data_IF_960206358734
#
_entry.id   IF_960206358734
#
_cell.length_a   1.000
_cell.length_b   1.000
_cell.length_c   1.000
_cell.angle_alpha   90.00
_cell.angle_beta   90.00
_cell.angle_gamma   90.00
#
_symmetry.space_group_name_H-M   'P 1'
#
loop_
_entity.id
_entity.type
_entity.pdbx_description
1 polymer ?
#
# COMPACT_ATOMS: atom_id res chain seq x y z
N UNK A 1 -9.70 11.41 -12.03
CA UNK A 1 -8.57 10.64 -11.79
C UNK A 1 -7.94 10.82 -10.73
N UNK A 2 -8.01 9.84 -9.84
CA UNK A 2 -6.97 9.59 -8.78
C UNK A 2 -6.11 9.57 -8.74
N UNK A 3 -4.82 9.79 -8.36
CA UNK A 3 -3.52 9.84 -8.03
C UNK A 3 -3.10 9.87 -7.29
N UNK A 4 -2.27 8.68 -6.46
CA UNK A 4 -0.94 8.67 -5.31
C UNK A 4 0.01 9.97 -5.76
N UNK A 5 -0.75 11.08 -5.05
CA UNK A 5 0.35 11.91 -4.33
C UNK A 5 1.28 12.34 -3.79
N UNK A 6 1.58 10.83 -2.81
CA UNK A 6 2.77 11.39 -1.63
C UNK A 6 2.98 9.83 -1.47
N UNK A 7 4.41 9.82 -0.88
CA UNK A 7 4.74 8.53 -0.35
C UNK A 7 5.96 8.67 0.68
N UNK A 8 5.95 8.56 1.91
CA UNK A 8 6.67 8.45 2.80
C UNK A 8 6.89 7.38 4.20
N UNK A 9 7.20 7.86 4.88
CA UNK A 9 6.58 6.72 6.41
C UNK A 9 5.94 7.54 7.45
N UNK A 10 5.05 6.91 7.75
CA UNK A 10 3.88 7.12 8.94
C UNK A 10 4.20 6.46 9.86
N UNK A 11 4.42 6.95 11.38
CA UNK A 11 4.14 6.52 12.24
C UNK A 11 2.90 6.22 13.08
N UNK A 12 2.47 5.14 13.08
CA UNK A 12 1.20 4.97 13.87
C UNK A 12 1.28 4.69 15.15
N UNK A 13 0.47 5.49 16.04
CA UNK A 13 0.44 4.98 17.70
C UNK A 13 0.20 3.74 17.88
N UNK A 14 1.28 3.51 18.23
CA UNK A 14 1.48 1.65 19.20
C UNK A 14 1.98 0.83 18.49
N UNK A 15 2.81 1.29 17.38
CA UNK A 15 3.78 0.78 16.87
C UNK A 15 5.12 0.96 17.18
N UNK A 16 6.01 0.15 16.91
CA UNK A 16 7.33 0.25 17.38
C UNK A 16 8.05 0.91 16.10
N UNK A 17 8.11 0.68 14.95
CA UNK A 17 8.54 2.00 14.18
C UNK A 17 7.25 2.66 13.27
N UNK A 18 8.08 3.67 12.42
CA UNK A 18 7.01 4.14 10.93
C UNK A 18 7.45 3.34 10.17
N UNK A 19 6.54 3.16 9.48
CA UNK A 19 6.01 1.96 8.49
C UNK A 19 6.18 3.21 6.82
N UNK A 20 5.94 2.41 5.91
CA UNK A 20 5.94 2.96 4.69
C UNK A 20 4.55 3.06 4.19
N UNK A 21 3.99 4.15 4.11
CA UNK A 21 3.17 5.06 3.52
C UNK A 21 2.62 5.77 2.89
N UNK A 22 1.24 5.68 1.90
CA UNK A 22 1.32 6.45 0.81
C UNK A 22 0.12 7.48 1.01
N UNK A 23 0.10 8.37 0.16
CA UNK A 23 -1.15 9.51 0.33
C UNK A 23 -2.07 9.21 -1.28
N UNK A 24 -2.93 9.01 -1.00
CA UNK A 24 -4.37 9.11 -1.76
C UNK A 24 -5.19 10.11 -1.85
N UNK A 25 -5.66 11.33 -2.39
CA UNK A 25 -6.43 12.73 -2.32
C UNK A 25 -5.97 13.18 -0.36
N UNK A 26 -7.02 12.66 0.35
CA UNK A 26 -6.73 12.99 1.50
C UNK A 26 -6.81 11.62 2.85
N UNK A 27 -6.28 10.89 2.00
CA UNK A 27 -6.51 9.60 2.50
C UNK A 27 -5.28 8.70 2.63
N UNK A 28 -4.54 8.27 3.87
CA UNK A 28 -3.50 8.48 3.96
C UNK A 28 -3.40 6.59 4.29
N UNK A 29 -2.50 5.73 3.67
CA UNK A 29 -2.26 4.21 3.92
C UNK A 29 -1.10 4.11 4.49
N UNK A 30 -1.20 2.88 5.33
CA UNK A 30 0.08 2.58 5.86
C UNK A 30 0.24 0.96 4.94
N UNK A 31 0.87 1.23 4.21
CA UNK A 31 1.53 -0.15 3.43
C UNK A 31 2.08 -1.49 4.07
N UNK A 32 3.10 -0.43 4.97
CA UNK A 32 3.30 -1.97 6.03
C UNK A 32 5.08 -1.88 6.02
N UNK A 33 5.67 -2.72 6.57
CA UNK A 33 7.44 -2.73 7.33
C UNK A 33 8.11 -2.53 5.69
N UNK A 34 8.15 -1.58 5.05
CA UNK A 34 8.94 -1.06 3.60
C UNK A 34 10.25 -0.49 4.58
N UNK A 35 11.24 -0.91 4.88
CA UNK A 35 12.85 -0.89 5.46
C UNK A 35 13.46 -1.54 4.14
N UNK A 36 12.71 -2.01 3.18
CA UNK A 36 13.70 -3.27 2.18
C UNK A 36 13.16 -2.70 0.89
N UNK A 37 14.15 -1.70 0.13
CA UNK A 37 14.14 -2.39 -1.15
C UNK A 37 13.53 -2.05 -2.48
N UNK A 38 11.80 -2.31 -2.36
CA UNK A 38 11.06 -2.64 -3.53
C UNK A 38 9.70 -3.17 -2.95
N UNK A 39 8.50 -1.59 -2.77
CA UNK A 39 7.47 -1.40 -2.83
C UNK A 39 6.67 -0.45 -3.50
N UNK A 40 5.95 -1.41 -4.31
CA UNK A 40 5.50 -0.74 -6.02
C UNK A 40 3.69 -0.42 -5.26
N UNK A 41 3.29 0.68 -5.98
CA UNK A 41 1.67 1.15 -5.59
C UNK A 41 1.38 1.31 -6.95
N UNK A 42 -0.05 0.89 -7.38
CA UNK A 42 -0.43 1.19 -8.19
C UNK A 42 -2.37 1.30 -8.20
N UNK A 43 -3.29 2.39 -8.75
CA UNK A 43 -4.51 2.80 -8.37
C UNK A 43 -4.86 2.08 -9.59
N UNK A 44 -6.21 1.56 -9.37
CA UNK A 44 -6.96 1.00 -9.98
C UNK A 44 -8.19 0.63 -9.93
N UNK A 45 -9.75 1.63 -10.21
CA UNK A 45 -10.56 2.10 -10.14
C UNK A 45 -11.06 2.66 -8.73
N UNK A 46 -11.38 1.54 -7.69
CA UNK A 46 -11.70 2.51 -6.58
C UNK A 46 -10.87 1.64 -5.28
N UNK A 47 -9.29 1.15 -5.68
CA UNK A 47 -8.91 0.32 -5.06
C UNK A 47 -7.01 1.05 -5.12
N UNK A 48 -6.49 1.18 -4.00
CA UNK A 48 -5.08 1.25 -3.66
C UNK A 48 -4.22 -0.39 -4.25
N UNK A 49 -3.54 -0.74 -4.89
CA UNK A 49 -2.80 -1.95 -4.90
C UNK A 49 -1.41 -1.59 -4.79
N UNK A 50 -1.09 -2.90 -3.37
CA UNK A 50 0.43 -2.51 -3.23
C UNK A 50 0.93 -4.08 -2.96
N UNK A 51 2.48 -3.82 -4.13
CA UNK A 51 3.37 -5.12 -4.02
C UNK A 51 4.44 -5.11 -2.82
N UNK A 52 4.62 -5.81 -1.55
CA UNK A 52 5.94 -5.83 -0.87
C UNK A 52 6.49 -7.14 -1.42
N UNK A 53 7.66 -6.24 -1.86
CA UNK A 53 8.58 -7.59 -2.03
C UNK A 53 9.58 -8.00 -1.26
N UNK A 54 9.65 -9.08 -0.47
CA UNK A 54 10.87 -9.68 0.37
C UNK A 54 11.31 -10.47 -0.78
N UNK A 55 12.74 -10.11 -0.86
CA UNK A 55 14.05 -11.10 -2.17
C UNK A 55 14.80 -12.14 -0.97
N UNK A 56 15.07 -11.76 0.60
CA UNK A 56 15.56 -12.92 1.64
C UNK A 56 14.40 -13.80 2.21
N UNK A 57 12.95 -13.93 1.75
CA UNK A 57 12.32 -14.62 1.58
C UNK A 57 11.65 -15.33 0.49
N UNK A 58 12.19 -14.83 -0.73
CA UNK A 58 11.23 -15.35 -1.95
C UNK A 58 10.30 -15.28 -1.87
N UNK A 59 9.39 -14.20 -1.65
CA UNK A 59 8.22 -13.97 -1.34
C UNK A 59 7.97 -12.44 -1.71
N UNK A 60 6.61 -12.40 -2.41
CA UNK A 60 5.43 -11.14 -2.76
C UNK A 60 4.32 -10.85 -1.47
N UNK A 61 4.59 -10.18 -1.31
CA UNK A 61 3.24 -9.61 -0.77
C UNK A 61 2.18 -9.17 -1.06
N UNK A 62 1.21 -8.90 -1.75
CA UNK A 62 0.23 -8.25 -2.51
C UNK A 62 -0.76 -7.58 -1.51
N UNK A 63 -1.78 -6.46 -1.11
CA UNK A 63 -2.17 -5.67 -0.31
C UNK A 63 -3.05 -5.01 -1.58
N UNK A 64 -4.94 -5.15 -1.20
CA UNK A 64 -5.47 -4.04 -1.90
C UNK A 64 -6.37 -3.53 -0.90
N UNK A 65 -6.16 -2.03 -0.93
CA UNK A 65 -6.70 -1.46 -0.13
C UNK A 65 -8.10 -0.72 -0.69
N UNK A 66 -9.54 -0.49 -0.36
CA UNK A 66 -10.39 -0.16 -0.91
C UNK A 66 -10.27 1.73 -0.21
N UNK A 67 -10.23 2.14 -1.36
CA UNK A 67 -10.69 3.91 -0.99
C UNK A 67 -11.65 4.44 -0.16
N UNK A 68 -12.77 3.84 -0.05
CA UNK A 68 -14.05 3.96 0.96
C UNK A 68 -14.04 3.43 2.53
N UNK A 69 -12.48 2.58 2.49
CA UNK A 69 -12.30 2.66 3.40
C UNK A 69 -12.35 3.84 4.71
N UNK A 70 -12.71 3.91 5.88
CA UNK A 70 -12.98 4.72 6.94
C UNK A 70 -11.14 4.72 7.61
N UNK A 71 -10.30 5.57 8.15
CA UNK A 71 -9.23 5.95 8.83
C UNK A 71 -9.67 5.64 9.89
N UNK A 72 -9.01 5.11 10.61
CA UNK A 72 -9.18 4.68 11.68
C UNK A 72 -8.05 5.11 12.85
N UNK A 73 -6.85 4.58 12.24
CA UNK A 73 -5.25 4.40 12.71
C UNK A 73 -4.68 5.95 13.05
N UNK A 74 -5.03 6.34 14.22
CA UNK A 74 -3.91 7.82 14.40
C UNK A 74 -2.82 7.26 14.22
N UNK A 75 -2.04 8.50 13.38
CA UNK A 75 -0.47 8.71 13.62
C UNK A 75 -0.03 10.11 13.65
N UNK A 76 1.12 10.12 12.81
CA UNK A 76 1.59 11.17 12.52
C UNK A 76 2.46 10.79 11.40
N UNK A 77 2.68 12.29 10.23
CA UNK A 77 3.59 11.89 8.99
C UNK A 77 5.21 11.79 9.70
N UNK A 78 6.02 10.55 9.46
CA UNK A 78 7.09 10.96 9.70
C UNK A 78 8.30 11.87 9.18
N UNK A 79 8.37 10.97 8.02
CA UNK A 79 9.52 11.48 6.83
C UNK A 79 8.84 11.12 5.51
N UNK A 80 9.99 11.71 4.30
CA UNK A 80 9.47 11.05 3.41
C UNK A 80 8.54 11.66 2.21
N UNK A 81 7.64 12.33 3.19
CA UNK A 81 6.23 13.13 2.53
C UNK A 81 6.89 14.38 1.98
N UNK A 82 7.29 14.48 0.80
CA UNK A 82 7.95 16.26 -0.18
C UNK A 82 6.71 16.29 -0.50
N UNK A 83 5.95 16.69 -0.88
CA UNK A 83 4.47 17.29 -1.13
C UNK A 83 3.66 17.44 -0.20
N UNK A 84 3.54 16.86 1.39
CA UNK A 84 3.15 16.84 2.12
C UNK A 84 3.50 17.64 3.23
N UNK A 85 2.68 18.51 4.00
CA UNK A 85 3.23 19.06 5.68
C UNK A 85 2.85 18.13 6.38
N UNK A 86 3.87 17.85 6.98
CA UNK A 86 3.74 17.42 8.68
C UNK A 86 2.78 17.36 9.39
N UNK A 87 1.94 16.48 9.95
CA UNK A 87 0.59 16.93 10.00
C UNK A 87 0.42 15.51 11.30
N UNK A 88 -0.82 15.46 12.23
CA UNK A 88 -1.00 14.37 12.90
C UNK A 88 -2.14 14.15 11.13
N UNK A 89 -2.40 12.55 11.59
CA UNK A 89 -3.30 12.11 10.48
C UNK A 89 -4.21 10.46 11.44
N UNK A 90 -5.34 10.19 10.72
CA UNK A 90 -5.93 9.13 10.77
C UNK A 90 -5.53 8.45 9.54
N UNK A 91 -4.90 7.16 9.36
CA UNK A 91 -4.94 5.99 8.28
C UNK A 91 -5.59 4.90 8.17
N UNK A 92 -5.54 4.57 7.06
CA UNK A 92 -5.93 3.02 6.73
C UNK A 92 -4.55 2.04 6.94
N UNK A 93 -4.62 1.03 7.75
CA UNK A 93 -3.24 0.08 7.66
C UNK A 93 -3.86 -0.98 7.51
N UNK A 94 -2.95 -2.27 6.95
CA UNK A 94 -2.89 -3.15 6.25
C UNK A 94 -3.68 -4.35 7.76
N UNK A 95 -3.67 -3.65 8.78
CA UNK A 95 -4.39 -4.48 9.86
C UNK A 95 -5.75 -3.91 9.59
N UNK A 96 -6.49 -3.64 9.06
CA UNK A 96 -7.66 -2.97 9.11
C UNK A 96 -8.51 -4.19 8.46
N UNK A 97 -9.68 -4.02 8.75
CA UNK A 97 -10.71 -5.27 8.12
C UNK A 97 -10.79 -4.70 7.13
N UNK A 98 -11.34 -5.12 6.33
CA UNK A 98 -11.36 -4.80 4.97
C UNK A 98 -10.38 -4.44 3.83
N UNK A 99 -8.96 -4.61 4.18
CA UNK A 99 -7.99 -4.59 3.64
C UNK A 99 -7.57 -6.03 3.22
N UNK A 100 -7.00 -6.51 1.73
CA UNK A 100 -6.82 -7.82 1.86
C UNK A 100 -5.72 -7.77 1.52
N UNK A 101 -5.31 -9.30 1.86
CA UNK A 101 -3.88 -9.61 1.77
C UNK A 101 -3.54 -11.25 1.10
N UNK A 102 -2.46 -11.34 -0.15
CA UNK A 102 -2.10 -12.50 -0.04
C UNK A 102 -0.45 -12.76 -0.20
N UNK A 103 -0.22 -13.51 0.11
CA UNK A 103 1.17 -14.12 -0.43
C UNK A 103 1.28 -14.68 -1.47
N UNK A 104 2.51 -14.75 -2.32
CA UNK A 104 2.41 -15.04 -3.49
C UNK A 104 4.19 -15.32 -3.94
N UNK A 105 4.43 -16.06 -4.42
CA UNK A 105 6.23 -16.62 -4.95
C UNK A 105 6.83 -15.09 -5.79
N UNK A 106 8.42 -15.12 -5.17
CA UNK A 106 8.94 -13.94 -6.06
C UNK A 106 8.50 -13.99 -7.51
N UNK A 107 8.13 -15.03 -7.99
CA UNK A 107 7.78 -15.29 -9.76
C UNK A 107 6.92 -15.38 -10.11
N UNK A 108 5.65 -14.49 -9.08
CA UNK A 108 4.27 -14.33 -9.60
C UNK A 108 4.45 -13.46 -10.92
N UNK A 109 3.88 -13.34 -11.88
CA UNK A 109 3.79 -11.90 -12.92
C UNK A 109 3.00 -11.31 -12.78
N UNK A 110 2.77 -10.02 -12.02
CA UNK A 110 1.94 -8.88 -12.11
C UNK A 110 2.30 -7.58 -12.50
N UNK A 111 3.56 -7.58 -13.39
CA UNK A 111 3.50 -6.05 -14.33
C UNK A 111 3.26 -6.46 -15.42
N UNK A 112 2.97 -5.29 -16.08
CA UNK A 112 2.57 -5.51 -17.44
C UNK A 112 3.68 -5.38 -18.28
N UNK A 113 3.60 -5.11 -19.88
CA UNK A 113 4.60 -4.94 -21.07
C UNK A 113 5.86 -3.56 -20.72
N UNK A 114 5.50 -2.51 -19.77
CA UNK A 114 6.07 -1.33 -19.46
C UNK A 114 6.73 -1.76 -18.13
N UNK A 115 6.40 -2.68 -17.40
CA UNK A 115 7.42 -3.14 -16.38
C UNK A 115 6.69 -2.45 -14.88
N UNK A 116 5.54 -1.72 -15.21
CA UNK A 116 4.61 -1.16 -14.31
C UNK A 116 3.53 -2.13 -13.54
N UNK A 117 3.11 -2.10 -12.19
CA UNK A 117 1.85 -3.20 -11.96
C UNK A 117 0.88 -2.92 -12.87
N UNK A 118 0.22 -4.20 -13.06
CA UNK A 118 -0.34 -4.37 -13.78
C UNK A 118 -2.27 -4.86 -12.18
N UNK A 119 -2.77 -3.92 -12.01
CA UNK A 119 -3.81 -4.73 -11.35
C UNK A 119 -4.51 -5.93 -11.52
N UNK A 120 -4.94 -5.91 -12.49
CA UNK A 120 -5.55 -6.94 -13.25
C UNK A 120 -4.96 -8.34 -12.96
N UNK A 121 -4.00 -8.52 -13.50
CA UNK A 121 -3.08 -9.50 -13.38
C UNK A 121 -2.86 -9.81 -11.77
N UNK A 122 -2.71 -8.74 -10.58
CA UNK A 122 -3.08 -8.70 -9.33
C UNK A 122 -4.34 -9.85 -9.07
N UNK A 123 -5.26 -9.31 -9.23
CA UNK A 123 -6.68 -9.63 -9.02
C UNK A 123 -6.93 -11.30 -9.89
N UNK A 124 -6.32 -11.69 -10.64
CA UNK A 124 -6.68 -12.53 -11.38
C UNK A 124 -5.58 -13.80 -10.69
N UNK A 125 -4.17 -13.46 -9.86
CA UNK A 125 -3.35 -14.25 -8.94
C UNK A 125 -4.25 -14.07 -7.94
N UNK A 126 -4.32 -13.26 -7.36
CA UNK A 126 -5.60 -13.63 -5.87
C UNK A 126 -6.72 -13.65 -5.64
N UNK A 127 -7.28 -14.28 -7.12
CA UNK A 127 -8.89 -13.98 -6.79
C UNK A 127 -10.17 -13.16 -6.78
N UNK A 128 -9.09 -11.89 -6.52
CA UNK A 128 -10.26 -10.63 -5.79
C UNK A 128 -11.10 -10.06 -7.13
N UNK A 129 -11.97 -10.23 -6.70
CA UNK A 129 -13.11 -9.96 -7.67
C UNK A 129 -13.56 -8.35 -7.95
N UNK A 130 -13.57 -7.37 -8.89
CA UNK A 130 -14.25 -6.33 -9.26
C UNK A 130 -15.75 -6.55 -8.25
N UNK A 131 -16.25 -6.24 -7.21
CA UNK A 131 -17.47 -5.87 -6.74
C UNK A 131 -18.21 -4.55 -7.13
#
# INVERSE_FOLDING_TARGET
MRNINDFGKIWLRGFIRPEFGVRVDKIYFVIGEGDSKSTDCSLYENYLFAVLHYPEKQIRVFRRFSLDLVPKSHGTLFNGFTKTKHADINAITYRDDGVEEYTGSEKDCFLDNAGDIDPIKIMKLTGWNEV
#
